data_IF_853111726134
#
_entry.id   IF_853111726134
#
_cell.length_a   1.000
_cell.length_b   1.000
_cell.length_c   1.000
_cell.angle_alpha   90.00
_cell.angle_beta   90.00
_cell.angle_gamma   90.00
#
_symmetry.space_group_name_H-M   'P 1'
#
loop_
_entity.id
_entity.type
_entity.pdbx_description
1 polymer ?
#
# COMPACT_ATOMS: atom_id res chain seq x y z
N UNK A 1 -26.04 14.11 1.06
CA UNK A 1 -26.29 12.72 -0.18
C UNK A 1 -25.40 11.87 0.79
N UNK A 2 -24.96 10.87 0.75
CA UNK A 2 -24.25 9.94 1.21
C UNK A 2 -23.17 9.84 0.31
N UNK A 3 -22.03 10.01 1.06
CA UNK A 3 -20.88 9.59 0.29
C UNK A 3 -20.34 8.53 -0.47
N UNK A 4 -19.64 8.06 -1.41
CA UNK A 4 -19.48 6.73 -2.41
C UNK A 4 -18.22 6.70 -2.20
N UNK A 5 -17.05 7.55 -1.39
CA UNK A 5 -16.34 6.99 -1.74
C UNK A 5 -15.41 7.66 -0.10
N UNK A 6 -14.92 6.62 0.76
CA UNK A 6 -13.85 6.90 1.98
C UNK A 6 -12.65 7.06 1.36
N UNK A 7 -12.11 8.59 1.33
CA UNK A 7 -10.69 8.69 0.82
C UNK A 7 -9.90 9.20 2.23
N UNK A 8 -8.66 8.11 2.28
CA UNK A 8 -8.21 7.80 3.57
C UNK A 8 -6.52 7.99 2.90
N UNK A 9 -6.28 8.95 4.42
CA UNK A 9 -4.59 9.51 4.34
C UNK A 9 -4.16 9.59 5.53
N UNK A 10 -2.68 8.68 5.40
CA UNK A 10 -2.16 8.76 6.75
C UNK A 10 -1.21 9.65 6.85
N UNK A 11 -0.38 10.45 7.70
CA UNK A 11 0.55 11.27 7.46
C UNK A 11 1.34 11.09 8.93
N UNK A 12 2.62 11.55 8.44
CA UNK A 12 3.99 11.20 9.36
C UNK A 12 4.65 12.11 9.08
N UNK A 13 5.11 13.48 9.40
CA UNK A 13 6.22 14.10 9.74
C UNK A 13 6.17 14.54 8.12
N UNK A 14 4.72 15.17 7.59
CA UNK A 14 4.17 15.60 6.61
C UNK A 14 4.04 17.03 5.98
N UNK A 15 4.21 18.27 7.13
CA UNK A 15 3.57 19.09 7.03
C UNK A 15 4.11 20.15 5.49
N UNK A 16 4.86 20.00 4.91
CA UNK A 16 5.73 20.29 3.73
C UNK A 16 4.97 19.81 2.59
N UNK A 17 4.19 18.96 2.83
CA UNK A 17 3.26 18.05 1.87
C UNK A 17 1.67 18.65 2.14
N UNK A 18 1.35 19.07 3.07
CA UNK A 18 0.03 19.17 2.97
C UNK A 18 -0.69 20.24 2.17
N UNK A 19 -0.27 21.72 2.11
CA UNK A 19 -0.95 22.51 1.05
C UNK A 19 -1.30 21.51 -0.13
N UNK A 20 -0.22 21.20 -1.14
CA UNK A 20 -0.10 20.07 -2.31
C UNK A 20 -1.06 19.49 -2.55
N UNK A 21 -1.49 18.18 -1.18
CA UNK A 21 -2.46 17.19 -1.12
C UNK A 21 -3.70 18.01 -1.05
N UNK A 22 -4.09 18.90 -0.30
CA UNK A 22 -5.25 19.61 -0.34
C UNK A 22 -5.70 20.64 -1.20
N UNK A 23 -5.10 21.09 -1.79
CA UNK A 23 -5.12 21.72 -3.44
C UNK A 23 -5.65 20.21 -4.53
N UNK A 24 -5.04 19.58 -4.08
CA UNK A 24 -5.12 18.31 -5.55
C UNK A 24 -6.43 17.48 -4.83
N UNK A 25 -6.91 17.50 -3.82
CA UNK A 25 -8.16 17.11 -3.37
C UNK A 25 -9.45 18.04 -3.87
N UNK A 26 -9.44 19.06 -4.04
CA UNK A 26 -10.61 20.23 -4.56
C UNK A 26 -10.74 19.80 -5.52
N UNK A 27 -10.04 19.55 -6.67
CA UNK A 27 -10.53 18.85 -7.90
C UNK A 27 -11.52 17.86 -7.89
N UNK A 28 -11.43 17.10 -6.91
CA UNK A 28 -12.53 16.12 -6.96
C UNK A 28 -14.20 16.41 -7.07
N UNK A 29 -15.17 15.82 -7.90
CA UNK A 29 -16.49 16.21 -8.18
C UNK A 29 -17.16 14.93 -7.51
N UNK A 30 -17.41 14.19 -7.34
CA UNK A 30 -17.88 13.08 -6.90
C UNK A 30 -18.03 13.12 -5.31
N UNK A 31 -19.13 12.89 -4.09
CA UNK A 31 -19.11 12.80 -2.99
C UNK A 31 -18.41 11.90 -2.19
N UNK A 32 -17.28 12.69 -1.66
CA UNK A 32 -16.40 12.29 -1.01
C UNK A 32 -16.79 12.32 0.89
N UNK A 33 -15.93 11.67 1.20
CA UNK A 33 -15.99 11.76 2.45
C UNK A 33 -14.35 11.47 3.01
N UNK A 34 -13.60 12.61 3.67
CA UNK A 34 -11.89 12.37 3.29
C UNK A 34 -11.85 12.02 5.26
N UNK A 35 -11.02 11.47 5.62
CA UNK A 35 -10.30 10.49 6.92
C UNK A 35 -8.89 10.85 6.47
N UNK A 36 -8.17 11.57 7.64
CA UNK A 36 -6.82 11.83 7.86
C UNK A 36 -6.66 11.25 9.47
N UNK A 37 -4.97 10.36 8.84
CA UNK A 37 -4.69 10.00 10.49
C UNK A 37 -3.36 10.99 10.41
N UNK A 38 -2.83 11.67 11.26
CA UNK A 38 -1.74 12.09 11.45
C UNK A 38 -1.34 10.97 12.99
N UNK A 39 -0.51 10.17 12.16
CA UNK A 39 0.72 9.27 12.85
C UNK A 39 1.46 9.86 13.96
N UNK A 40 1.62 10.01 14.81
CA UNK A 40 2.78 10.62 15.33
C UNK A 40 3.65 11.47 15.44
N UNK A 41 3.15 12.63 14.19
CA UNK A 41 4.07 13.69 13.60
C UNK A 41 4.87 14.90 15.05
N UNK A 42 5.85 15.60 14.73
CA UNK A 42 6.00 16.39 15.75
C UNK A 42 6.80 17.32 14.93
N UNK A 43 6.64 17.34 13.67
CA UNK A 43 6.84 18.54 12.83
C UNK A 43 5.62 19.75 12.50
N UNK A 44 4.78 19.68 13.19
CA UNK A 44 3.49 20.78 12.88
C UNK A 44 2.22 20.22 11.76
N UNK A 45 2.68 18.72 11.57
CA UNK A 45 1.87 18.37 10.44
C UNK A 45 0.56 18.43 10.70
N UNK A 46 0.09 18.09 12.22
CA UNK A 46 -1.21 18.34 12.68
C UNK A 46 -2.12 19.41 12.43
N UNK A 47 -1.54 20.72 13.54
CA UNK A 47 -1.93 21.96 13.02
C UNK A 47 -2.25 22.48 11.89
N UNK A 48 -1.52 21.34 10.43
CA UNK A 48 -1.57 22.45 9.46
C UNK A 48 -1.95 21.30 9.04
N UNK A 49 -2.80 20.22 8.96
CA UNK A 49 -4.35 19.54 8.57
C UNK A 49 -5.25 20.23 8.95
N UNK A 50 -5.49 20.62 10.37
CA UNK A 50 -6.46 21.24 11.09
C UNK A 50 -7.17 22.72 10.37
N UNK A 51 -5.79 23.43 10.18
CA UNK A 51 -6.05 24.39 9.30
C UNK A 51 -6.81 24.38 7.61
N UNK A 52 -5.84 23.18 7.29
CA UNK A 52 -6.68 22.71 5.60
C UNK A 52 -7.69 22.24 5.18
N UNK A 53 -8.04 21.51 6.26
CA UNK A 53 -9.19 20.25 5.77
C UNK A 53 -10.63 21.07 5.88
N UNK A 54 -10.66 22.41 6.57
CA UNK A 54 -11.55 23.00 6.27
C UNK A 54 -12.03 23.96 5.08
N UNK A 55 -10.78 23.58 3.91
CA UNK A 55 -10.89 24.25 3.09
C UNK A 55 -11.53 23.54 1.84
N UNK A 56 -11.64 21.67 2.24
CA UNK A 56 -12.49 21.27 1.52
C UNK A 56 -13.20 21.39 1.10
N UNK A 57 -13.94 21.06 -0.13
CA UNK A 57 -15.94 20.56 -0.59
C UNK A 57 -16.29 19.78 0.12
N UNK A 58 -15.97 19.09 0.71
CA UNK A 58 -16.44 18.07 1.24
C UNK A 58 -16.36 17.65 2.78
N UNK A 59 -17.10 17.23 3.65
CA UNK A 59 -16.82 16.52 4.84
C UNK A 59 -15.30 15.59 4.92
N UNK A 60 -14.28 16.33 6.07
CA UNK A 60 -13.10 15.91 6.35
C UNK A 60 -12.60 16.06 7.98
N UNK A 61 -12.47 14.46 8.58
CA UNK A 61 -11.93 14.46 9.40
C UNK A 61 -10.59 13.94 9.90
N UNK A 62 -9.75 14.62 11.00
CA UNK A 62 -8.85 14.56 11.06
C UNK A 62 -8.17 13.07 12.65
N UNK A 63 -8.18 12.33 12.82
CA UNK A 63 -7.74 11.36 13.70
C UNK A 63 -5.92 11.58 14.06
N UNK A 64 -5.97 11.73 15.82
CA UNK A 64 -4.46 11.62 15.81
C UNK A 64 -4.26 10.82 16.97
N UNK A 65 -2.96 9.99 16.53
CA UNK A 65 -2.69 8.77 17.14
C UNK A 65 -1.53 9.18 17.85
N UNK A 66 -0.75 8.63 19.52
CA UNK A 66 -0.26 8.73 20.52
C UNK A 66 0.77 8.00 19.55
N UNK A 67 0.68 7.41 18.92
CA UNK A 67 2.31 6.44 18.35
C UNK A 67 2.37 6.60 16.97
N UNK A 68 3.17 5.80 16.64
CA UNK A 68 3.59 5.61 14.63
C UNK A 68 3.10 4.26 14.57
N UNK A 69 1.74 4.18 14.03
CA UNK A 69 1.26 2.98 13.81
C UNK A 69 1.57 2.12 12.24
N UNK A 70 2.16 2.61 11.86
CA UNK A 70 2.54 2.52 10.16
C UNK A 70 1.80 2.49 9.38
N UNK A 71 1.70 2.45 8.18
CA UNK A 71 0.44 2.45 7.34
C UNK A 71 -0.51 1.49 7.22
N UNK A 72 0.13 0.11 7.24
CA UNK A 72 -1.14 -1.29 7.06
C UNK A 72 -2.62 -0.71 8.37
N UNK A 73 -1.52 -0.78 9.71
CA UNK A 73 -2.63 -0.59 10.69
C UNK A 73 -3.33 0.95 10.57
N UNK A 74 -2.45 2.15 10.36
CA UNK A 74 -2.79 3.04 10.02
C UNK A 74 -4.47 3.41 9.07
N UNK A 75 -3.91 2.95 7.85
CA UNK A 75 -5.52 2.54 6.67
C UNK A 75 -6.17 2.12 7.16
N UNK A 76 -6.33 0.59 8.33
CA UNK A 76 -7.39 0.48 9.04
C UNK A 76 -7.79 0.92 9.64
N UNK A 77 -7.02 1.37 10.52
CA UNK A 77 -7.67 2.20 11.68
C UNK A 77 -8.74 3.27 10.99
N UNK A 78 -7.75 4.16 9.55
CA UNK A 78 -9.40 4.66 8.97
C UNK A 78 -10.41 4.53 8.08
N UNK A 79 -10.07 3.37 7.52
CA UNK A 79 -11.31 2.37 6.64
C UNK A 79 -12.37 2.24 7.97
N UNK A 80 -12.27 1.58 9.18
CA UNK A 80 -13.35 1.39 10.02
C UNK A 80 -14.30 2.98 10.75
N UNK A 81 -13.57 4.27 10.36
CA UNK A 81 -13.92 5.38 10.43
C UNK A 81 -15.30 5.33 9.13
N UNK A 82 -15.54 5.29 8.01
CA UNK A 82 -16.32 5.34 7.44
C UNK A 82 -17.18 4.02 6.88
N UNK A 83 -18.03 4.42 6.47
CA UNK A 83 -18.97 3.23 5.41
C UNK A 83 -19.49 3.15 4.04
N UNK A 84 -18.53 4.25 3.29
CA UNK A 84 -18.86 4.39 1.74
C UNK A 84 -18.35 2.89 1.09
N UNK A 85 -19.20 2.76 -0.05
CA UNK A 85 -18.81 1.97 -1.03
C UNK A 85 -17.36 1.33 -1.25
N UNK A 86 -16.40 2.64 -1.63
CA UNK A 86 -15.62 2.30 -1.60
C UNK A 86 -15.11 3.01 -0.59
N UNK A 87 -13.23 2.57 -0.99
CA UNK A 87 -12.42 3.49 0.26
C UNK A 87 -11.02 3.69 -0.67
N UNK A 88 -10.70 5.26 -0.77
CA UNK A 88 -9.38 5.89 -1.50
C UNK A 88 -8.33 5.64 -0.56
N UNK A 89 -7.31 4.84 -1.00
CA UNK A 89 -6.13 5.05 -0.19
C UNK A 89 -5.20 5.96 -1.37
N UNK A 90 -4.94 7.22 -0.57
CA UNK A 90 -3.56 8.31 -1.00
C UNK A 90 -3.14 8.69 0.08
N UNK A 91 -1.74 8.64 -0.45
CA UNK A 91 0.10 9.29 -0.23
C UNK A 91 -0.30 10.47 0.28
N UNK A 92 0.51 10.98 1.24
CA UNK A 92 0.63 12.29 1.49
C UNK A 92 1.48 13.14 0.65
N UNK A 93 2.22 12.14 0.03
CA UNK A 93 3.08 13.08 -1.01
C UNK A 93 2.70 12.38 -2.34
N UNK A 94 1.39 12.62 -2.68
CA UNK A 94 0.54 12.78 -4.12
C UNK A 94 0.06 13.64 -4.73
N UNK A 95 -0.27 13.82 -5.67
CA UNK A 95 -0.75 15.23 -6.24
C UNK A 95 -2.00 14.53 -7.01
N UNK A 96 -3.17 14.28 -6.69
CA UNK A 96 -4.50 13.68 -7.17
C UNK A 96 -4.66 14.87 -8.54
N UNK A 97 -4.84 14.24 -10.09
CA UNK A 97 -5.04 14.64 -11.33
C UNK A 97 -6.69 14.98 -11.66
N UNK A 98 -6.99 15.82 -11.54
CA UNK A 98 -8.58 16.46 -11.60
C UNK A 98 -9.22 14.82 -12.88
N UNK A 99 -10.29 14.27 -12.24
CA UNK A 99 -11.16 13.29 -12.85
C UNK A 99 -10.71 11.98 -12.53
N UNK A 100 -9.36 11.73 -11.88
CA UNK A 100 -8.57 10.50 -11.89
C UNK A 100 -9.72 9.86 -10.75
N UNK A 101 -10.31 10.18 -9.74
CA UNK A 101 -10.86 9.33 -8.75
C UNK A 101 -12.33 8.66 -9.35
N UNK A 102 -12.71 10.00 -10.42
CA UNK A 102 -14.13 9.38 -11.04
C UNK A 102 -13.57 8.50 -12.01
N UNK A 103 -12.92 8.22 -12.71
CA UNK A 103 -12.24 7.19 -13.07
C UNK A 103 -12.38 5.89 -12.94
N UNK A 104 -11.25 5.88 -12.02
CA UNK A 104 -11.55 5.05 -10.96
C UNK A 104 -12.63 4.13 -10.75
N UNK A 105 -13.28 4.86 -9.58
CA UNK A 105 -14.45 4.67 -9.73
C UNK A 105 -15.75 3.84 -10.81
N UNK A 106 -15.50 4.88 -11.63
CA UNK A 106 -16.14 4.46 -13.25
C UNK A 106 -15.41 3.13 -13.86
N UNK A 107 -14.21 2.86 -13.49
CA UNK A 107 -13.58 1.59 -14.05
C UNK A 107 -14.44 0.05 -12.79
N UNK A 108 -14.47 0.82 -11.49
CA UNK A 108 -14.98 -0.65 -10.14
C UNK A 108 -16.20 -0.60 -10.42
N UNK A 109 -17.15 0.42 -11.35
CA UNK A 109 -18.08 0.33 -11.34
C UNK A 109 -18.75 -0.92 -12.57
N UNK A 110 -17.85 -0.51 -13.65
CA UNK A 110 -17.94 -1.36 -15.49
C UNK A 110 -17.49 -2.87 -14.59
N UNK A 111 -16.96 -3.76 -13.54
CA UNK A 111 -17.37 -5.18 -13.23
C UNK A 111 -17.24 -5.34 -11.48
N UNK A 112 -18.51 -5.87 -10.94
CA UNK A 112 -18.51 -5.77 -9.56
C UNK A 112 -17.41 -6.76 -8.95
N UNK A 113 -16.74 -7.33 -9.53
CA UNK A 113 -15.48 -8.39 -9.13
C UNK A 113 -14.28 -7.76 -9.35
N UNK A 114 -13.87 -6.24 -9.13
CA UNK A 114 -13.19 -5.38 -9.42
C UNK A 114 -12.53 -5.41 -7.87
N UNK A 115 -11.93 -6.07 -6.90
CA UNK A 115 -11.68 -5.15 -5.63
C UNK A 115 -10.80 -4.03 -5.70
N UNK A 116 -10.02 -3.80 -6.25
CA UNK A 116 -8.95 -2.48 -6.49
C UNK A 116 -8.77 -1.90 -7.75
N UNK A 117 -8.37 -0.87 -7.97
CA UNK A 117 -8.12 -0.22 -9.01
C UNK A 117 -7.11 0.65 -8.39
N UNK A 118 -5.82 0.70 -9.22
CA UNK A 118 -4.36 1.48 -8.91
C UNK A 118 -4.40 2.62 -10.19
N UNK A 119 -4.18 3.45 -9.63
CA UNK A 119 -4.05 5.01 -10.64
C UNK A 119 -2.31 4.71 -11.16
N UNK A 120 -2.30 5.34 -12.05
CA UNK A 120 -0.89 5.81 -12.65
C UNK A 120 -0.12 6.32 -12.05
N UNK A 121 0.94 5.94 -11.27
CA UNK A 121 1.92 7.41 -10.95
C UNK A 121 2.96 7.70 -11.42
N UNK A 122 3.20 9.31 -11.48
CA UNK A 122 4.02 10.20 -12.59
C UNK A 122 4.70 10.76 -11.74
N UNK A 123 6.15 10.95 -11.83
CA UNK A 123 7.02 10.49 -13.10
C UNK A 123 7.47 8.97 -12.82
N UNK A 124 7.17 8.39 -11.82
CA UNK A 124 7.84 6.99 -11.77
C UNK A 124 6.74 6.38 -11.55
N UNK A 125 6.59 4.96 -12.42
CA UNK A 125 6.00 4.17 -12.30
C UNK A 125 6.48 2.87 -11.52
N UNK A 126 5.96 1.93 -10.56
CA UNK A 126 6.34 0.95 -10.30
C UNK A 126 6.49 0.32 -11.64
N UNK A 127 7.89 -0.90 -11.56
CA UNK A 127 7.93 -1.93 -13.07
C UNK A 127 6.82 -3.46 -12.78
N UNK A 128 5.90 -3.03 -13.21
CA UNK A 128 4.70 -4.18 -12.85
C UNK A 128 4.75 -4.66 -14.49
N UNK A 129 4.03 -6.11 -14.47
CA UNK A 129 3.14 -6.74 -15.60
C UNK A 129 1.67 -6.31 -15.43
N UNK A 130 0.81 -5.97 -16.38
CA UNK A 130 -0.56 -5.90 -16.66
C UNK A 130 -0.90 -6.35 -17.86
N UNK A 131 -2.16 -6.88 -18.22
CA UNK A 131 -3.16 -6.65 -19.24
C UNK A 131 -3.05 -5.27 -19.72
N UNK A 132 -2.82 -5.32 -20.85
CA UNK A 132 -3.15 -3.74 -21.79
C UNK A 132 -4.25 -4.14 -21.98
N UNK A 133 -5.03 -4.85 -22.22
CA UNK A 133 -6.41 -4.88 -22.99
C UNK A 133 -7.44 -5.01 -21.07
N UNK A 134 -7.33 -5.99 -20.19
CA UNK A 134 -8.41 -6.00 -19.18
C UNK A 134 -7.78 -4.72 -18.32
N UNK A 135 -6.38 -4.77 -18.18
CA UNK A 135 -5.78 -3.75 -16.91
C UNK A 135 -5.48 -4.68 -16.01
N UNK A 136 -5.61 -6.14 -15.32
CA UNK A 136 -5.44 -6.96 -14.61
C UNK A 136 -4.29 -6.90 -14.46
N UNK A 137 -3.63 -7.15 -13.04
CA UNK A 137 -2.23 -6.72 -12.88
C UNK A 137 -2.29 -7.66 -11.51
N UNK A 138 -0.61 -7.97 -11.21
CA UNK A 138 0.02 -8.43 -10.08
C UNK A 138 -0.57 -8.15 -8.43
N UNK A 139 -0.24 -7.21 -8.77
CA UNK A 139 -0.75 -6.13 -7.36
C UNK A 139 -0.52 -4.80 -7.66
N UNK A 140 -1.23 -4.33 -6.76
CA UNK A 140 -1.53 -2.40 -6.81
C UNK A 140 -0.89 -1.83 -5.81
N UNK A 141 -0.50 -0.52 -6.05
CA UNK A 141 0.01 -0.37 -4.76
C UNK A 141 -0.77 0.99 -4.00
N UNK A 142 -0.27 0.70 -2.79
CA UNK A 142 -1.14 1.38 -2.08
C UNK A 142 -1.34 3.19 -2.07
N UNK A 143 -0.23 3.59 -2.88
CA UNK A 143 -0.17 5.17 -3.09
C UNK A 143 -1.08 5.97 -3.15
N UNK A 144 -1.86 5.31 -4.58
CA UNK A 144 -3.13 6.08 -5.03
C UNK A 144 -4.42 4.59 -5.60
N UNK A 145 -4.84 4.40 -4.57
CA UNK A 145 -5.47 3.15 -5.04
C UNK A 145 -7.32 2.80 -4.58
N UNK A 146 -8.28 2.88 -5.21
CA UNK A 146 -9.35 2.72 -5.06
C UNK A 146 -10.03 1.16 -5.16
N UNK A 147 -10.16 0.98 -3.41
CA UNK A 147 -10.88 -0.25 -3.02
C UNK A 147 -12.09 -0.91 -2.72
N UNK A 148 -12.76 -1.64 -3.42
CA UNK A 148 -14.11 -2.33 -3.04
C UNK A 148 -14.39 -2.11 -1.26
N UNK A 149 -15.04 -1.81 -1.14
CA UNK A 149 -15.33 -1.96 0.57
C UNK A 149 -15.39 -3.40 1.28
N UNK A 150 -16.81 -4.27 0.75
CA UNK A 150 -16.99 -5.34 0.46
C UNK A 150 -15.69 -6.52 -0.17
N UNK A 151 -14.84 -6.58 -0.92
CA UNK A 151 -13.67 -7.24 -0.79
C UNK A 151 -12.48 -6.73 0.32
N UNK A 152 -12.51 -5.48 0.60
CA UNK A 152 -11.33 -5.31 2.02
C UNK A 152 -11.80 -6.03 2.85
N UNK A 153 -13.29 -6.08 3.35
CA UNK A 153 -13.73 -6.35 4.76
C UNK A 153 -13.92 -8.08 4.60
N UNK A 154 -14.07 -8.51 3.22
CA UNK A 154 -14.08 -10.45 3.13
C UNK A 154 -12.55 -10.73 3.34
N UNK A 155 -11.31 -9.96 3.20
CA UNK A 155 -10.20 -10.62 3.42
C UNK A 155 -9.14 -9.90 4.70
N UNK A 156 -10.24 -9.33 5.48
CA UNK A 156 -10.23 -8.89 6.40
C UNK A 156 -9.16 -7.55 7.04
N UNK A 157 -8.93 -6.78 5.66
CA UNK A 157 -7.95 -6.05 5.39
C UNK A 157 -6.58 -6.00 5.50
N UNK A 158 -5.74 -4.85 5.58
CA UNK A 158 -4.47 -4.83 5.68
C UNK A 158 -4.11 -6.13 6.68
N UNK A 159 -2.90 -6.58 7.00
CA UNK A 159 -2.56 -7.33 7.69
C UNK A 159 -1.36 -6.59 8.75
N UNK A 160 -1.70 -5.48 9.75
CA UNK A 160 -1.09 -4.85 10.91
C UNK A 160 -0.30 -5.68 11.70
N UNK A 161 -0.18 -6.92 11.78
CA UNK A 161 0.32 -7.63 12.41
C UNK A 161 2.05 -8.28 11.98
N UNK A 162 1.50 -8.05 11.01
CA UNK A 162 2.41 -8.50 9.73
C UNK A 162 3.73 -7.29 9.09
N UNK A 163 3.01 -6.31 8.70
CA UNK A 163 3.30 -4.68 8.22
C UNK A 163 3.19 -3.96 9.00
N UNK A 164 3.99 -2.76 8.87
CA UNK A 164 4.19 -1.67 9.29
C UNK A 164 4.17 -0.67 8.49
N UNK A 165 4.96 -1.08 6.85
CA UNK A 165 4.77 -0.22 6.16
C UNK A 165 5.42 -1.38 4.96
N UNK A 166 5.54 -1.19 3.87
CA UNK A 166 5.76 -1.99 2.62
C UNK A 166 4.93 -3.13 2.43
N UNK A 167 5.08 -4.07 1.30
CA UNK A 167 4.77 -5.36 0.81
C UNK A 167 3.12 -5.88 1.47
N UNK A 168 2.48 -4.59 2.15
CA UNK A 168 1.07 -4.57 2.54
C UNK A 168 0.31 -4.71 1.72
N UNK A 169 0.23 -4.04 0.62
CA UNK A 169 -0.72 -3.46 -0.85
C UNK A 169 -0.31 -4.96 -1.34
N UNK A 170 0.84 -5.87 -2.02
CA UNK A 170 0.95 -6.35 -2.35
C UNK A 170 0.72 -7.86 -2.21
N UNK A 171 0.87 -8.26 -0.39
CA UNK A 171 -0.11 -8.91 0.41
C UNK A 171 -1.40 -8.91 0.32
N UNK A 172 -2.43 -7.53 0.29
CA UNK A 172 -3.56 -7.32 0.07
C UNK A 172 -4.30 -7.61 -1.16
N UNK A 173 -3.31 -7.86 -2.55
CA UNK A 173 -3.79 -7.83 -3.89
C UNK A 173 -3.53 -9.27 -4.20
N UNK A 174 -2.65 -9.52 -3.83
CA UNK A 174 -2.41 -11.25 -3.85
C UNK A 174 -4.41 -11.85 -2.70
N UNK A 175 -4.29 -11.46 -1.96
CA UNK A 175 -5.30 -11.95 -0.90
C UNK A 175 -6.88 -11.53 -2.00
N UNK A 176 -7.04 -10.67 -2.55
CA UNK A 176 -8.19 -10.51 -3.73
C UNK A 176 -7.85 -11.21 -4.86
N UNK A 177 -7.04 -11.99 -5.13
CA UNK A 177 -6.68 -12.60 -6.26
C UNK A 177 -7.26 -13.77 -6.15
N UNK A 178 -7.00 -14.56 -4.29
CA UNK A 178 -6.82 -15.94 -4.10
C UNK A 178 -8.29 -16.44 -3.43
N UNK A 179 -9.19 -14.52 -3.85
CA UNK A 179 -10.44 -15.03 -3.96
C UNK A 179 -11.49 -14.78 -4.45
N UNK A 180 -10.80 -15.17 -5.75
CA UNK A 180 -11.65 -14.54 -7.43
C UNK A 180 -11.93 -12.56 -7.57
N UNK A 181 -11.92 -12.43 -6.34
CA UNK A 181 -11.88 -10.72 -6.81
C UNK A 181 -10.39 -10.60 -7.93
N UNK A 182 -10.58 -9.18 -8.60
CA UNK A 182 -9.65 -8.53 -9.55
C UNK A 182 -8.73 -7.32 -8.93
N UNK A 183 -7.39 -7.40 -9.44
CA UNK A 183 -6.85 -6.20 -9.04
C UNK A 183 -6.44 -5.68 -10.79
N UNK A 184 -6.68 -4.40 -10.49
CA UNK A 184 -6.76 -3.49 -11.85
C UNK A 184 -5.77 -2.36 -11.42
N UNK A 185 -4.71 -2.11 -13.18
CA UNK A 185 -4.04 -0.70 -12.87
C UNK A 185 -4.88 -0.35 -13.99
N UNK A 186 -5.22 1.30 -14.01
CA UNK A 186 -5.78 2.16 -14.60
C UNK A 186 -4.80 3.53 -15.27
N UNK A 187 -3.78 3.30 -16.38
CA UNK A 187 -2.98 4.03 -17.12
C UNK A 187 -3.82 5.35 -16.89
N UNK A 188 -5.07 5.21 -17.17
CA UNK A 188 -5.92 7.15 -17.49
C UNK A 188 -6.60 7.70 -16.22
N UNK A 189 -5.93 6.94 -15.04
CA UNK A 189 -6.22 7.98 -13.61
C UNK A 189 -4.63 7.82 -13.70
N UNK A 190 -4.60 9.06 -13.29
CA UNK A 190 -2.95 9.97 -12.97
C UNK A 190 -2.67 10.50 -11.46
N UNK A 191 -1.78 9.97 -10.87
CA UNK A 191 -1.41 10.70 -9.84
C UNK A 191 -0.11 11.17 -9.56
N UNK A 192 0.49 12.72 -9.46
CA UNK A 192 1.75 12.81 -9.53
C UNK A 192 2.25 12.48 -8.01
N UNK A 193 3.31 11.45 -8.34
CA UNK A 193 4.04 10.82 -6.88
C UNK A 193 5.51 11.57 -6.72
N UNK A 194 5.32 12.55 -5.50
CA UNK A 194 6.62 13.23 -5.40
C UNK A 194 7.57 12.08 -4.35
N UNK A 195 7.79 11.13 -4.53
CA UNK A 195 8.92 10.44 -3.51
C UNK A 195 9.72 11.05 -3.59
N UNK A 196 10.10 12.03 -2.61
CA UNK A 196 10.54 12.78 -1.98
C UNK A 196 12.09 11.91 -1.69
N UNK A 197 13.53 12.79 -2.46
CA UNK A 197 14.83 11.98 -1.74
C UNK A 197 14.93 12.91 -0.39
N UNK A 198 13.91 13.23 0.55
CA UNK A 198 13.93 14.27 1.62
C UNK A 198 14.93 13.77 2.53
N UNK A 199 15.30 12.82 2.79
CA UNK A 199 16.62 12.73 3.60
C UNK A 199 17.34 11.49 3.17
N UNK A 200 18.18 11.43 2.15
CA UNK A 200 19.21 10.74 1.77
C UNK A 200 19.88 9.74 3.15
N UNK A 201 19.90 8.32 2.66
CA UNK A 201 20.69 7.61 3.83
C UNK A 201 19.71 7.08 4.85
N UNK A 202 19.36 7.74 5.75
CA UNK A 202 18.40 6.87 7.28
C UNK A 202 17.08 6.56 6.70
N UNK A 203 16.40 6.60 5.83
CA UNK A 203 14.41 6.66 5.56
C UNK A 203 15.24 5.72 4.51
N UNK A 204 16.24 5.41 3.80
CA UNK A 204 15.93 4.77 2.70
C UNK A 204 16.76 2.89 3.42
N UNK A 205 17.48 3.26 4.39
CA UNK A 205 17.93 1.91 5.12
C UNK A 205 16.37 1.52 6.00
N UNK A 206 15.38 2.03 6.56
CA UNK A 206 14.61 1.82 7.23
C UNK A 206 13.45 0.95 6.09
N UNK A 207 13.15 2.16 4.48
CA UNK A 207 12.71 1.44 3.83
C UNK A 207 13.28 0.03 3.31
N UNK A 208 14.80 -0.10 3.13
CA UNK A 208 14.98 -1.64 2.56
C UNK A 208 15.07 -2.71 3.78
N UNK A 209 14.55 -2.17 5.24
CA UNK A 209 14.63 -3.18 5.89
C UNK A 209 13.34 -3.96 6.11
N UNK A 210 12.55 -2.63 5.59
CA UNK A 210 10.77 -3.20 5.51
C UNK A 210 10.83 -4.37 4.71
N UNK A 211 11.09 -3.23 3.33
CA UNK A 211 11.15 -4.05 2.31
C UNK A 211 11.59 -5.20 1.70
N UNK A 212 12.70 -5.64 2.38
CA UNK A 212 13.75 -6.93 2.53
C UNK A 212 12.71 -7.81 3.45
N UNK A 213 12.66 -7.55 4.68
CA UNK A 213 11.63 -8.67 5.82
C UNK A 213 10.55 -8.65 5.34
N UNK A 214 9.41 -7.78 4.56
CA UNK A 214 8.36 -8.24 4.47
C UNK A 214 8.02 -8.96 3.33
N UNK A 215 9.14 -8.86 1.99
CA UNK A 215 8.74 -9.72 1.19
C UNK A 215 9.04 -11.32 1.60
N UNK A 216 10.62 -11.75 2.48
CA UNK A 216 10.06 -12.43 3.11
C UNK A 216 8.96 -13.36 3.49
N UNK A 217 8.29 -12.80 4.36
CA UNK A 217 6.72 -12.97 4.75
C UNK A 217 5.70 -13.42 3.42
N UNK A 218 5.88 -12.63 2.04
CA UNK A 218 5.21 -13.05 1.42
C UNK A 218 5.72 -14.88 0.92
N UNK A 219 6.74 -14.77 0.37
CA UNK A 219 7.33 -16.32 0.08
C UNK A 219 7.00 -16.97 0.99
N UNK A 220 6.89 -17.22 2.50
CA UNK A 220 6.28 -17.67 3.65
C UNK A 220 4.38 -18.06 3.36
N UNK A 221 3.71 -17.18 3.02
CA UNK A 221 2.65 -17.21 3.18
C UNK A 221 2.36 -17.33 1.64
N UNK A 222 2.77 -16.85 0.24
CA UNK A 222 1.96 -17.74 -0.54
C UNK A 222 2.55 -18.81 -1.44
N UNK A 223 3.96 -18.74 -0.90
CA UNK A 223 5.19 -19.55 -2.01
C UNK A 223 4.75 -21.06 -1.17
N UNK A 224 5.22 -22.09 -2.46
CA UNK A 224 5.34 -23.39 -2.47
C UNK A 224 6.71 -23.24 -1.80
N UNK A 225 6.95 -24.93 -1.83
CA UNK A 225 8.26 -25.35 -1.35
C UNK A 225 9.30 -24.79 -2.11
N UNK A 226 9.26 -25.17 -3.84
CA UNK A 226 9.85 -24.69 -4.16
C UNK A 226 10.70 -22.97 -4.62
N UNK A 227 9.68 -22.07 -4.22
CA UNK A 227 9.50 -20.67 -3.84
C UNK A 227 10.83 -20.12 -2.62
N UNK A 228 10.25 -21.40 -1.55
CA UNK A 228 11.29 -21.30 -0.57
C UNK A 228 12.59 -21.20 -1.03
N UNK A 229 13.12 -22.26 -1.83
CA UNK A 229 14.13 -22.94 -2.00
C UNK A 229 14.69 -21.84 -2.71
N UNK A 230 14.33 -20.85 -3.72
CA UNK A 230 14.87 -19.90 -4.56
C UNK A 230 14.78 -18.82 -3.56
N UNK A 231 14.06 -18.41 -2.38
CA UNK A 231 14.18 -17.77 -1.54
C UNK A 231 15.53 -17.74 -0.96
N UNK A 232 15.59 -18.59 0.08
CA UNK A 232 17.05 -19.23 1.11
C UNK A 232 18.40 -18.99 -0.34
N UNK A 233 18.27 -19.57 -2.05
CA UNK A 233 19.46 -19.35 -2.61
C UNK A 233 19.86 -18.44 -2.49
N UNK A 234 18.47 -17.23 -2.96
CA UNK A 234 19.11 -15.81 -3.25
C UNK A 234 19.44 -14.78 -1.83
N UNK A 235 18.83 -15.46 -0.71
CA UNK A 235 19.23 -14.39 0.78
C UNK A 235 20.81 -14.95 0.44
N UNK A 236 21.09 -16.44 0.55
CA UNK A 236 23.31 -16.86 0.72
C UNK A 236 24.07 -15.97 -0.44
N UNK A 237 23.29 -15.95 -2.00
CA UNK A 237 24.14 -15.47 -2.58
C UNK A 237 24.43 -13.69 -2.07
N UNK A 238 23.09 -13.25 -1.65
CA UNK A 238 23.48 -11.69 -1.10
C UNK A 238 24.38 -11.62 0.01
N UNK A 239 24.31 -12.75 1.33
CA UNK A 239 25.61 -12.88 1.98
C UNK A 239 26.45 -12.77 1.29
N UNK A 240 26.99 -14.00 0.43
CA UNK A 240 28.09 -13.68 -0.25
C UNK A 240 28.81 -12.88 -0.77
N UNK A 241 27.58 -12.41 -1.31
CA UNK A 241 28.41 -11.58 -2.58
C UNK A 241 29.52 -10.33 -1.83
N UNK A 242 30.24 -9.83 -2.74
CA UNK A 242 30.97 -8.27 -2.32
C UNK A 242 30.27 -6.83 -2.75
N UNK A 243 29.33 -7.09 -3.57
CA UNK A 243 28.24 -6.43 -3.91
C UNK A 243 27.68 -5.55 -3.48
N UNK A 244 27.55 -6.39 -2.24
CA UNK A 244 26.05 -5.36 -1.00
C UNK A 244 27.79 -5.10 0.01
N UNK A 245 27.29 -3.82 0.54
CA UNK A 245 28.43 -3.15 1.85
C UNK A 245 27.52 -4.01 2.96
N UNK A 246 28.86 -4.23 4.12
CA UNK A 246 28.84 -4.85 5.52
C UNK A 246 27.60 -4.08 6.24
N UNK A 247 26.86 -2.74 5.88
CA UNK A 247 26.25 -2.35 6.66
C UNK A 247 24.55 -2.86 5.73
N UNK A 248 24.81 -3.56 4.43
CA UNK A 248 23.69 -3.86 3.81
C UNK A 248 23.65 -5.18 4.54
N UNK A 249 24.53 -6.16 4.90
CA UNK A 249 24.77 -7.49 4.98
C UNK A 249 24.37 -7.48 6.40
N UNK A 250 24.44 -6.66 7.63
CA UNK A 250 24.00 -6.44 8.98
C UNK A 250 22.50 -5.99 8.97
N UNK A 251 21.90 -5.50 7.92
CA UNK A 251 20.52 -5.39 8.22
C UNK A 251 19.61 -6.57 7.36
N UNK A 252 20.54 -7.32 6.32
CA UNK A 252 19.62 -8.72 6.30
C UNK A 252 19.73 -9.53 7.54
N UNK A 253 20.95 -9.41 7.94
CA UNK A 253 20.77 -10.57 9.31
C UNK A 253 19.73 -9.93 10.62
N UNK A 254 20.01 -8.63 10.49
CA UNK A 254 18.75 -8.26 11.55
C UNK A 254 17.27 -8.49 10.89
N UNK A 255 16.89 -8.49 9.69
CA UNK A 255 15.47 -9.17 9.21
C UNK A 255 15.66 -10.20 8.96
N UNK A 256 16.23 -11.40 8.99
CA UNK A 256 16.34 -12.69 9.00
C UNK A 256 15.92 -13.04 10.45
N UNK A 257 16.49 -12.49 11.46
CA UNK A 257 16.31 -12.81 13.03
C UNK A 257 14.89 -12.22 13.28
N UNK A 258 14.47 -10.84 12.71
CA UNK A 258 13.24 -10.40 13.07
C UNK A 258 11.97 -10.99 12.33
N UNK A 259 12.40 -11.79 11.73
CA UNK A 259 11.17 -12.71 10.75
C UNK A 259 10.94 -14.13 11.49
N UNK A 260 11.79 -14.19 12.32
CA UNK A 260 11.70 -15.61 12.84
C UNK A 260 10.64 -15.79 13.90
N UNK A 261 10.36 -14.83 14.74
CA UNK A 261 9.10 -14.29 15.97
C UNK A 261 7.35 -14.36 14.82
N UNK A 262 7.74 -14.41 13.81
CA UNK A 262 6.79 -14.06 12.84
C UNK A 262 5.89 -15.41 12.16
N UNK A 263 7.09 -16.65 12.16
CA UNK A 263 7.08 -17.81 11.92
C UNK A 263 5.57 -18.90 12.43
N UNK A 264 5.40 -19.04 13.16
CA UNK A 264 4.35 -19.56 13.91
C UNK A 264 2.82 -18.63 12.81
N UNK A 265 2.64 -17.48 12.42
CA UNK A 265 2.11 -16.64 12.99
C UNK A 265 1.68 -17.01 11.45
N UNK A 266 3.12 -16.78 10.36
CA UNK A 266 2.68 -17.27 8.90
C UNK A 266 2.36 -18.57 8.71
N UNK A 267 2.80 -19.92 9.38
CA UNK A 267 2.07 -20.46 9.04
C UNK A 267 0.58 -20.76 9.32
N UNK A 268 0.63 -20.70 10.66
CA UNK A 268 -0.94 -20.40 10.87
C UNK A 268 -1.77 -19.70 10.05
N UNK A 269 -1.29 -18.27 9.17
CA UNK A 269 -2.47 -17.74 8.19
C UNK A 269 -2.08 -18.23 6.56
N UNK A 270 -1.10 -19.10 6.52
CA UNK A 270 -1.04 -19.90 5.46
C UNK A 270 -1.80 -20.73 4.48
N UNK A 271 -2.51 -21.60 5.48
CA UNK A 271 -3.34 -22.25 4.87
C UNK A 271 -4.64 -22.36 4.17
N UNK A 272 -4.99 -20.36 4.28
CA UNK A 272 -6.20 -19.78 4.12
C UNK A 272 -5.51 -19.30 2.55
N UNK A 273 -4.34 -19.18 2.21
CA UNK A 273 -4.16 -18.90 0.97
C UNK A 273 -3.15 -19.16 -0.04
N UNK A 274 -3.35 -20.71 0.56
CA UNK A 274 -1.64 -21.40 0.02
C UNK A 274 -2.71 -22.87 -1.10
N UNK A 275 -3.51 -22.78 -1.10
CA UNK A 275 -4.67 -23.89 -2.27
C UNK A 275 -4.49 -23.23 -3.36
N UNK A 276 -4.27 -22.18 -3.59
CA UNK A 276 -5.09 -21.67 -5.26
C UNK A 276 -3.93 -21.28 -5.75
N UNK A 277 -3.42 -21.60 -7.17
CA UNK A 277 -2.91 -21.23 -7.99
C UNK A 277 -3.44 -20.37 -8.91
N UNK A 278 -3.31 -19.07 -8.45
CA UNK A 278 -3.72 -17.77 -9.52
C UNK A 278 -2.48 -17.23 -10.22
N UNK A 279 -2.63 -17.25 -11.49
CA UNK A 279 -1.47 -16.55 -12.38
C UNK A 279 -0.90 -15.25 -12.40
N UNK A 280 -1.65 -14.13 -11.42
CA UNK A 280 -1.27 -12.88 -11.04
C UNK A 280 -0.80 -13.27 -9.81
N UNK A 281 -0.35 -13.99 -8.81
CA UNK A 281 0.14 -14.87 -7.77
C UNK A 281 1.34 -15.24 -8.25
N UNK A 282 2.59 -14.76 -8.14
CA UNK A 282 3.89 -14.71 -8.32
C UNK A 282 5.14 -14.18 -7.99
N UNK A 283 5.73 -15.34 -7.35
CA UNK A 283 6.66 -15.23 -6.50
C UNK A 283 7.84 -14.99 -7.82
N UNK A 284 8.86 -14.81 -7.86
CA UNK A 284 9.81 -14.29 -8.73
C UNK A 284 11.15 -13.21 -7.79
N UNK A 285 12.05 -13.56 -8.11
CA UNK A 285 13.07 -13.17 -7.88
C UNK A 285 13.33 -11.77 -7.63
N UNK A 286 12.53 -11.12 -8.68
CA UNK A 286 12.04 -9.57 -8.97
C UNK A 286 11.13 -9.11 -7.63
N UNK A 287 11.00 -10.11 -7.09
CA UNK A 287 9.35 -9.49 -5.83
C UNK A 287 10.89 -9.29 -4.44
N UNK A 288 12.36 -9.75 -5.06
CA UNK A 288 12.88 -9.49 -3.47
C UNK A 288 13.71 -8.40 -4.22
N UNK A 289 13.96 -7.46 -5.17
CA UNK A 289 14.58 -6.74 -5.33
C UNK A 289 14.19 -5.03 -5.08
N UNK A 290 12.85 -4.83 -4.36
CA UNK A 290 11.77 -3.82 -4.29
C UNK A 290 12.28 -3.16 -2.61
#
# INVERSE_FOLDING_TARGET
>A
MTSRVDLLVVVHNSRSLIPSLINSLRTISIPVTAYFLDNDSNDGTPEALDLAIGQLPFPAYLLRSLRNNGFARGMNLLAAQGRAEFIFLLNPDTRLLAGSLEKLVERADSDPRIAICEARQSPREHPKAFDSVTGETTWCSGAAALIRRQAFHEIGGFDERLYFMYCEDVDLSWKFWLRGWKCIYLPTAVVQHFTQDLTPGKRRTIENYFSFRNSIFLFYRFGSWKDRKILWNFLFKRFVSRAYSLESKILFAFALVDHIRYIPYLYQTRDRWSDSHHPWVRLSETSLSH
#
